data_IF_045724517340
#
_entry.id   IF_045724517340
#
_cell.length_a   1.000
_cell.length_b   1.000
_cell.length_c   1.000
_cell.angle_alpha   90.00
_cell.angle_beta   90.00
_cell.angle_gamma   90.00
#
_symmetry.space_group_name_H-M   'P 1'
#
loop_
_entity.id
_entity.type
_entity.pdbx_description
1 polymer ?
#
# COMPACT_ATOMS: atom_id res chain seq x y z
N UNK A 1 64.09 -11.37 56.07
CA UNK A 1 62.68 -11.93 55.76
C UNK A 1 61.44 -11.69 55.01
N UNK A 2 61.74 -12.50 54.22
CA UNK A 2 60.80 -13.60 52.86
C UNK A 2 59.39 -12.68 52.93
N UNK A 3 59.18 -12.22 52.10
CA UNK A 3 58.42 -13.19 50.52
C UNK A 3 57.45 -12.27 49.77
N UNK A 4 57.65 -12.98 48.59
CA UNK A 4 56.72 -11.91 47.17
C UNK A 4 55.38 -12.57 47.07
N UNK A 5 55.01 -11.60 46.59
CA UNK A 5 53.84 -11.87 44.96
C UNK A 5 52.86 -10.83 44.39
N UNK A 6 53.09 -10.84 43.39
CA UNK A 6 52.99 -10.60 42.48
C UNK A 6 51.23 -10.58 41.83
N UNK A 7 50.95 -10.52 40.92
CA UNK A 7 49.83 -9.98 40.06
C UNK A 7 48.53 -9.72 40.37
N UNK A 8 48.05 -8.61 39.59
CA UNK A 8 46.97 -8.12 38.88
C UNK A 8 46.90 -7.46 37.45
N UNK A 9 47.58 -7.04 36.61
CA UNK A 9 47.40 -6.24 35.34
C UNK A 9 46.39 -7.43 34.84
N UNK A 10 45.30 -6.56 34.71
CA UNK A 10 44.21 -6.76 33.25
C UNK A 10 43.05 -7.04 33.26
N UNK A 11 42.09 -6.02 33.87
CA UNK A 11 40.87 -6.25 33.75
C UNK A 11 39.78 -5.03 33.21
N UNK A 12 40.03 -4.29 32.39
CA UNK A 12 39.02 -3.00 31.82
C UNK A 12 38.92 -3.14 30.23
N UNK A 13 39.03 -4.44 29.80
CA UNK A 13 39.16 -4.49 28.49
C UNK A 13 37.37 -5.29 28.12
N UNK A 14 36.63 -6.03 29.03
CA UNK A 14 35.77 -7.16 28.86
C UNK A 14 34.43 -6.64 28.84
N UNK A 15 34.13 -5.08 29.35
CA UNK A 15 32.76 -4.55 30.17
C UNK A 15 32.64 -3.59 28.63
N UNK A 16 33.03 -3.59 27.53
CA UNK A 16 32.95 -2.59 26.50
C UNK A 16 32.46 -3.52 25.12
N UNK A 17 32.96 -4.51 25.38
CA UNK A 17 32.33 -5.46 24.23
C UNK A 17 31.06 -6.54 24.61
N UNK A 18 30.34 -6.60 25.89
CA UNK A 18 29.26 -7.18 25.94
C UNK A 18 28.33 -6.28 26.02
N UNK A 19 28.61 -4.88 25.94
CA UNK A 19 27.41 -4.29 26.01
C UNK A 19 27.39 -3.66 24.49
N UNK A 20 28.11 -3.98 23.27
CA UNK A 20 27.85 -3.75 21.86
C UNK A 20 26.69 -4.95 21.28
N UNK A 21 26.87 -5.88 22.27
CA UNK A 21 26.34 -7.53 21.61
C UNK A 21 24.71 -7.10 22.36
N UNK A 22 24.52 -6.84 23.17
CA UNK A 22 23.38 -6.18 23.65
C UNK A 22 22.07 -5.68 23.18
N UNK A 23 22.90 -4.86 22.18
CA UNK A 23 22.41 -3.39 21.56
C UNK A 23 21.72 -4.07 20.23
N UNK A 24 22.44 -4.99 19.53
CA UNK A 24 22.21 -5.73 18.39
C UNK A 24 21.47 -6.61 18.72
N UNK A 25 20.73 -7.80 20.18
CA UNK A 25 19.87 -8.38 20.09
C UNK A 25 18.55 -8.29 20.26
N UNK A 26 18.46 -6.29 21.07
CA UNK A 26 17.33 -6.12 21.26
C UNK A 26 16.90 -5.18 19.91
N UNK A 27 17.56 -4.83 18.79
CA UNK A 27 17.17 -4.94 17.69
C UNK A 27 16.08 -4.90 17.26
N UNK A 28 16.57 -6.42 17.07
CA UNK A 28 15.93 -7.86 16.29
C UNK A 28 14.79 -8.46 17.07
N UNK A 29 15.02 -7.98 18.26
CA UNK A 29 13.86 -8.81 19.28
C UNK A 29 11.97 -7.94 18.88
N UNK A 30 12.91 -6.35 19.03
CA UNK A 30 11.61 -5.63 18.71
C UNK A 30 11.39 -5.17 17.03
N UNK A 31 11.84 -5.53 16.67
CA UNK A 31 11.37 -6.17 15.04
C UNK A 31 10.24 -7.08 14.98
N UNK A 32 10.83 -7.85 15.41
CA UNK A 32 10.16 -9.00 15.51
C UNK A 32 8.59 -8.95 16.17
N UNK A 33 8.77 -8.59 17.74
CA UNK A 33 7.47 -7.98 18.03
C UNK A 33 6.72 -7.32 17.23
N UNK A 34 7.23 -6.09 16.61
CA UNK A 34 6.08 -5.62 15.79
C UNK A 34 5.96 -5.82 14.59
N UNK A 35 6.48 -6.97 14.14
CA UNK A 35 6.32 -7.78 12.78
C UNK A 35 4.71 -8.55 13.27
N UNK A 36 5.03 -9.54 14.34
CA UNK A 36 3.93 -10.20 14.80
C UNK A 36 2.68 -8.97 14.97
N UNK A 37 2.18 -8.20 15.51
CA UNK A 37 1.72 -7.00 15.57
C UNK A 37 0.89 -6.77 14.36
N UNK A 38 1.55 -6.38 13.66
CA UNK A 38 0.84 -5.95 12.19
C UNK A 38 0.14 -6.95 11.55
N UNK A 39 1.05 -8.21 11.48
CA UNK A 39 0.38 -9.29 11.09
C UNK A 39 -0.80 -9.83 11.11
N UNK A 40 -1.04 -9.50 13.19
CA UNK A 40 -1.96 -10.05 13.24
C UNK A 40 -3.18 -9.05 13.46
N UNK A 41 -2.88 -7.83 12.77
CA UNK A 41 -4.15 -6.62 12.57
C UNK A 41 -4.00 -7.02 10.94
N UNK A 42 -3.42 -7.36 10.27
CA UNK A 42 -3.75 -6.78 8.79
C UNK A 42 -3.83 -8.20 7.65
N UNK A 43 -3.75 -9.34 8.33
CA UNK A 43 -3.01 -10.36 7.40
C UNK A 43 -4.06 -11.57 7.92
N UNK A 44 -3.74 -11.68 8.99
CA UNK A 44 -4.29 -13.13 9.94
C UNK A 44 -5.82 -13.53 9.64
N UNK A 45 -7.08 -12.62 9.41
CA UNK A 45 -7.53 -12.34 9.33
C UNK A 45 -7.91 -13.77 7.65
N UNK A 46 -7.27 -13.59 7.05
CA UNK A 46 -7.05 -14.06 5.72
C UNK A 46 -6.20 -15.44 5.17
N UNK A 47 -4.74 -15.31 6.27
CA UNK A 47 -3.75 -16.11 6.44
C UNK A 47 -3.73 -16.77 7.45
N UNK A 48 -4.42 -16.63 8.34
CA UNK A 48 -4.36 -17.31 9.67
C UNK A 48 -3.86 -17.11 10.37
N UNK A 49 -3.47 -16.99 11.76
CA UNK A 49 -2.52 -16.47 12.95
C UNK A 49 -1.26 -17.56 12.60
N UNK A 50 -1.29 -18.68 12.53
CA UNK A 50 -0.57 -19.78 12.03
C UNK A 50 0.43 -19.69 10.49
N UNK A 51 -0.69 -18.58 9.62
CA UNK A 51 -0.01 -18.87 7.94
C UNK A 51 -0.30 -19.84 7.14
N UNK A 52 -1.06 -20.83 8.07
CA UNK A 52 -2.04 -22.10 7.59
C UNK A 52 -2.73 -21.51 6.53
N UNK A 53 -3.24 -22.55 5.60
CA UNK A 53 -4.67 -22.31 5.00
C UNK A 53 -5.07 -23.08 5.61
N UNK A 54 -6.72 -22.42 5.38
CA UNK A 54 -8.01 -22.78 5.80
C UNK A 54 -8.01 -22.33 7.64
N UNK A 55 -7.05 -21.24 7.93
CA UNK A 55 -7.01 -20.88 9.48
C UNK A 55 -7.76 -19.87 9.44
N UNK A 56 -7.91 -18.79 8.50
CA UNK A 56 -8.30 -17.49 8.53
C UNK A 56 -9.55 -17.00 8.74
N UNK A 57 -10.18 -16.27 8.97
CA UNK A 57 -11.58 -16.35 9.54
C UNK A 57 -12.50 -15.55 7.94
N UNK A 58 -11.87 -15.46 7.20
CA UNK A 58 -12.34 -15.22 5.69
C UNK A 58 -12.02 -16.25 4.72
N UNK A 59 -11.37 -17.11 5.06
CA UNK A 59 -11.31 -18.16 4.21
C UNK A 59 -11.84 -19.00 3.67
N UNK A 60 -13.16 -19.40 4.14
CA UNK A 60 -14.60 -19.71 2.99
C UNK A 60 -14.89 -19.20 2.37
N UNK A 61 -15.05 -17.82 2.84
CA UNK A 61 -15.68 -16.46 2.01
C UNK A 61 -15.39 -16.14 0.65
N UNK A 62 -13.75 -16.16 0.88
CA UNK A 62 -12.51 -15.98 -0.41
C UNK A 62 -12.65 -16.58 -1.70
N UNK A 63 -13.25 -15.99 -2.45
CA UNK A 63 -12.97 -16.96 -4.12
C UNK A 63 -11.19 -16.60 -4.35
N UNK A 64 -11.71 -18.32 -5.25
CA UNK A 64 -9.96 -18.66 -5.48
C UNK A 64 -9.53 -17.83 -6.48
N UNK A 65 -7.85 -17.37 -6.76
CA UNK A 65 -7.07 -18.30 -5.59
C UNK A 65 -7.13 -17.61 -4.41
N UNK A 66 -7.04 -18.60 -3.05
CA UNK A 66 -7.20 -18.41 -1.96
C UNK A 66 -5.58 -18.05 -1.54
N UNK A 67 -5.53 -17.72 -0.93
CA UNK A 67 -3.93 -16.86 -0.06
C UNK A 67 -2.89 -18.08 0.22
N UNK A 68 -2.06 -18.24 0.14
CA UNK A 68 -0.92 -18.63 -0.27
C UNK A 68 -0.73 -19.58 1.14
N UNK A 69 -0.28 -20.55 1.41
CA UNK A 69 0.27 -21.19 2.90
C UNK A 69 1.59 -20.81 3.24
N UNK A 70 1.72 -19.46 4.33
CA UNK A 70 2.68 -18.81 4.52
C UNK A 70 3.91 -19.61 5.31
N UNK A 71 3.28 -20.92 6.10
CA UNK A 71 3.62 -21.60 7.14
C UNK A 71 4.05 -22.87 6.09
N UNK A 72 4.35 -23.07 4.73
CA UNK A 72 4.55 -24.13 3.95
C UNK A 72 6.57 -23.64 3.23
N UNK A 73 7.31 -24.01 4.31
CA UNK A 73 8.67 -23.97 3.93
C UNK A 73 8.95 -24.48 2.45
N UNK A 74 8.74 -25.26 1.98
CA UNK A 74 9.17 -25.57 0.36
C UNK A 74 8.76 -24.37 -0.75
N UNK A 75 8.06 -23.69 -0.41
CA UNK A 75 7.25 -22.75 -1.26
C UNK A 75 7.67 -21.70 -0.91
N UNK A 76 7.43 -21.19 0.52
CA UNK A 76 7.83 -20.17 1.24
C UNK A 76 9.62 -19.75 1.07
N UNK A 77 10.33 -20.62 0.84
CA UNK A 77 11.86 -20.30 0.32
C UNK A 77 12.18 -20.42 -0.74
N UNK A 78 11.11 -20.61 -1.97
CA UNK A 78 11.63 -20.23 -3.11
C UNK A 78 11.83 -18.61 -3.30
N UNK A 79 10.93 -18.23 -2.32
CA UNK A 79 10.79 -16.24 -2.75
C UNK A 79 11.72 -15.55 -1.88
N UNK A 80 12.32 -14.55 -2.29
CA UNK A 80 13.38 -13.57 -1.57
C UNK A 80 12.52 -12.78 -0.98
N UNK A 81 13.18 -12.20 -0.24
CA UNK A 81 12.54 -11.36 1.08
C UNK A 81 11.91 -9.91 -0.09
N UNK A 82 12.41 -9.43 -0.70
CA UNK A 82 11.84 -8.47 -2.03
C UNK A 82 10.70 -9.01 -2.66
N UNK A 83 10.73 -10.04 -3.30
CA UNK A 83 9.40 -11.13 -3.30
C UNK A 83 8.71 -10.65 -2.50
N UNK A 84 8.42 -11.13 -1.34
CA UNK A 84 7.67 -10.92 -0.32
C UNK A 84 7.12 -9.57 -0.04
N UNK A 85 7.63 -8.47 0.32
CA UNK A 85 7.84 -7.44 0.44
C UNK A 85 7.30 -6.49 -0.74
N UNK A 86 7.21 -6.57 -1.54
CA UNK A 86 6.72 -6.37 -3.42
C UNK A 86 5.17 -6.63 -3.73
N UNK A 87 4.80 -8.19 -2.89
CA UNK A 87 3.83 -8.60 -3.22
C UNK A 87 3.19 -7.98 -2.02
N UNK A 88 3.39 -7.38 -0.51
CA UNK A 88 2.64 -6.52 0.59
C UNK A 88 2.52 -5.42 -0.07
N UNK A 89 3.72 -4.61 -0.83
CA UNK A 89 3.65 -3.27 -1.31
C UNK A 89 3.19 -2.66 -2.52
N UNK A 90 2.95 -3.50 -3.34
CA UNK A 90 2.44 -3.44 -4.83
C UNK A 90 1.33 -2.45 -4.87
N UNK A 91 1.21 -2.12 -5.92
CA UNK A 91 -0.33 -1.34 -6.26
C UNK A 91 -1.17 -2.18 -6.64
N UNK A 92 -2.55 -1.77 -6.45
CA UNK A 92 -3.55 -2.09 -6.84
C UNK A 92 -3.62 -2.47 -8.17
N UNK A 93 -3.92 -3.98 -9.28
CA UNK A 93 -4.25 -4.20 -10.27
C UNK A 93 -5.36 -4.69 -10.30
N UNK A 94 -5.94 -3.98 -11.72
CA UNK A 94 -7.16 -3.83 -12.25
C UNK A 94 -7.18 -5.33 -13.30
N UNK A 95 -8.25 -6.22 -12.49
CA UNK A 95 -8.44 -7.80 -12.89
C UNK A 95 -9.36 -7.58 -14.07
N UNK A 96 -9.84 -6.32 -14.65
CA UNK A 96 -11.18 -6.45 -15.53
C UNK A 96 -10.16 -6.98 -16.78
N UNK A 97 -10.95 -7.73 -18.09
CA UNK A 97 -10.62 -7.85 -19.46
C UNK A 97 -8.97 -7.03 -19.85
N UNK A 98 -8.23 -7.49 -20.17
CA UNK A 98 -7.36 -6.41 -20.68
C UNK A 98 -7.76 -5.49 -21.91
N UNK A 99 -9.30 -6.25 -22.76
CA UNK A 99 -9.42 -5.54 -23.89
C UNK A 99 -10.71 -4.57 -23.47
N UNK A 100 -10.95 -4.87 -21.84
CA UNK A 100 -11.95 -4.13 -21.40
C UNK A 100 -11.40 -2.64 -20.47
N UNK A 101 -9.87 -2.98 -20.49
CA UNK A 101 -9.01 -1.82 -19.77
C UNK A 101 -8.71 -1.89 -18.44
N UNK A 102 -8.72 -3.41 -18.28
CA UNK A 102 -7.98 -3.84 -17.17
C UNK A 102 -6.04 -4.49 -17.34
N UNK A 103 -5.68 -4.37 -16.00
CA UNK A 103 -3.74 -4.62 -16.99
C UNK A 103 -3.56 -5.91 -17.30
N UNK A 104 -2.50 -5.96 -17.44
CA UNK A 104 -1.73 -7.32 -17.88
C UNK A 104 -0.98 -8.18 -16.71
N UNK A 105 -1.50 -9.05 -16.59
CA UNK A 105 -1.58 -9.81 -15.57
C UNK A 105 -0.59 -11.04 -16.03
N UNK A 106 0.75 -10.74 -15.36
CA UNK A 106 1.57 -12.78 -15.96
C UNK A 106 1.17 -13.41 -14.88
N UNK A 107 1.81 -14.26 -15.46
CA UNK A 107 1.29 -16.39 -14.85
C UNK A 107 2.12 -16.39 -13.28
N UNK A 108 2.98 -15.57 -13.13
CA UNK A 108 4.23 -15.16 -12.40
C UNK A 108 3.58 -14.16 -11.37
N UNK A 109 2.57 -13.30 -11.64
CA UNK A 109 2.34 -11.83 -10.87
C UNK A 109 1.20 -12.60 -9.68
N UNK A 110 1.42 -12.23 -9.05
CA UNK A 110 -0.07 -12.64 -7.52
C UNK A 110 -0.76 -11.29 -7.75
N UNK A 111 -1.25 -11.11 -8.64
CA UNK A 111 -2.31 -10.47 -8.87
C UNK A 111 -4.14 -10.98 -8.82
N UNK A 112 -4.30 -11.41 -7.03
CA UNK A 112 -5.31 -11.40 -6.99
C UNK A 112 -5.67 -9.95 -6.29
N UNK A 113 -7.21 -9.38 -7.05
CA UNK A 113 -8.02 -8.72 -5.90
C UNK A 113 -7.91 -8.52 -4.65
N UNK A 114 -8.56 -9.13 -4.04
CA UNK A 114 -8.52 -9.33 -2.35
C UNK A 114 -7.49 -9.50 -1.94
N UNK A 115 -6.20 -9.50 -2.13
CA UNK A 115 -5.23 -9.18 -1.50
C UNK A 115 -5.03 -7.80 -1.62
N UNK A 116 -5.12 -7.14 -0.13
CA UNK A 116 -5.27 -5.37 -0.55
C UNK A 116 -3.58 -5.05 -0.34
N UNK A 117 -3.27 -3.90 -0.74
CA UNK A 117 -2.21 -3.23 -0.85
C UNK A 117 -1.97 -2.41 0.69
N UNK A 118 -0.21 -2.79 1.42
CA UNK A 118 -0.43 -2.20 2.25
C UNK A 118 0.81 -0.79 2.03
N UNK A 119 0.95 -0.58 0.92
CA UNK A 119 1.77 0.33 0.68
C UNK A 119 1.49 2.07 1.07
N UNK A 120 0.19 1.90 1.31
CA UNK A 120 -0.15 3.71 1.37
C UNK A 120 -0.60 3.36 2.96
N UNK A 121 -0.35 2.00 3.50
CA UNK A 121 -0.81 2.21 5.11
C UNK A 121 0.14 1.84 6.22
N UNK A 122 1.56 1.17 5.79
CA UNK A 122 2.14 1.25 6.29
C UNK A 122 3.67 1.75 5.88
N UNK A 123 4.69 1.84 7.09
CA UNK A 123 5.73 2.03 6.17
C UNK A 123 6.33 0.95 5.71
N UNK A 124 7.64 1.21 5.14
CA UNK A 124 8.87 -0.06 4.18
C UNK A 124 9.25 -0.68 5.76
N UNK A 125 10.16 -0.18 6.68
CA UNK A 125 10.29 -0.24 7.79
C UNK A 125 8.97 -1.42 8.60
N UNK A 126 8.19 -1.03 8.88
CA UNK A 126 6.83 -1.62 9.02
C UNK A 126 6.38 -3.29 8.41
N UNK A 127 6.29 -2.68 6.70
CA UNK A 127 6.17 -4.04 6.01
C UNK A 127 7.92 -5.00 6.60
N UNK A 128 8.73 -4.61 6.52
CA UNK A 128 10.20 -5.31 6.38
C UNK A 128 9.57 -6.25 7.55
N UNK A 129 8.79 -5.43 8.60
CA UNK A 129 9.24 -6.33 10.00
C UNK A 129 7.54 -7.34 9.44
N UNK A 130 6.95 -7.23 8.57
CA UNK A 130 5.76 -8.28 8.64
C UNK A 130 6.24 -9.46 7.35
N UNK A 131 7.50 -8.68 6.77
CA UNK A 131 8.46 -9.76 5.91
C UNK A 131 9.19 -10.65 7.10
N UNK A 132 9.77 -10.08 8.22
CA UNK A 132 10.67 -10.88 9.60
C UNK A 132 9.48 -11.82 9.86
N UNK A 133 8.81 -11.76 10.05
CA UNK A 133 7.35 -12.69 10.61
C UNK A 133 7.14 -13.95 9.83
N UNK A 134 6.64 -13.18 8.55
CA UNK A 134 6.19 -14.31 8.10
C UNK A 134 7.35 -15.36 7.55
N UNK A 135 8.76 -15.11 7.77
CA UNK A 135 9.88 -15.88 7.26
C UNK A 135 10.20 -16.85 8.85
N UNK A 136 9.44 -16.05 9.75
CA UNK A 136 9.17 -16.99 11.05
C UNK A 136 8.41 -18.01 10.46
N UNK A 137 7.17 -17.73 10.26
CA UNK A 137 5.98 -18.77 10.04
C UNK A 137 6.51 -20.10 9.83
N UNK A 138 7.28 -20.11 9.15
CA UNK A 138 7.73 -21.55 7.75
C UNK A 138 9.82 -21.48 8.08
N UNK A 139 9.83 -21.14 9.30
CA UNK A 139 11.53 -21.71 10.09
C UNK A 139 12.50 -20.91 9.43
N UNK A 140 12.44 -20.09 8.64
CA UNK A 140 13.12 -19.31 7.85
C UNK A 140 13.69 -17.83 8.52
N UNK A 141 14.93 -17.04 8.30
CA UNK A 141 15.20 -15.77 8.44
C UNK A 141 15.01 -14.98 7.94
N UNK A 142 14.72 -13.93 7.63
CA UNK A 142 14.82 -12.46 7.00
C UNK A 142 16.24 -11.63 6.57
N UNK A 143 16.98 -12.56 5.12
CA UNK A 143 18.07 -11.46 5.03
C UNK A 143 18.59 -10.14 4.70
N UNK A 144 17.06 -9.52 4.58
CA UNK A 144 17.05 -8.23 4.36
C UNK A 144 17.32 -7.54 5.76
N UNK A 145 18.60 -6.19 5.75
CA UNK A 145 19.25 -5.75 6.62
C UNK A 145 18.20 -4.43 6.45
N UNK A 146 17.49 -3.97 7.09
CA UNK A 146 16.83 -2.72 7.37
C UNK A 146 17.56 -1.62 7.96
N UNK A 147 18.76 -1.77 8.65
CA UNK A 147 19.35 -0.74 9.13
C UNK A 147 20.59 -0.48 8.19
N UNK A 148 21.22 -1.13 6.96
CA UNK A 148 21.90 -1.14 6.06
C UNK A 148 20.91 -0.06 5.09
N UNK A 149 19.51 -0.44 5.22
CA UNK A 149 18.85 0.18 4.03
C UNK A 149 18.89 1.97 4.46
N UNK A 150 18.36 2.02 5.64
CA UNK A 150 18.82 3.11 6.76
C UNK A 150 19.05 4.02 6.10
N UNK A 151 20.76 3.84 6.47
CA UNK A 151 21.91 3.89 6.52
C UNK A 151 22.11 4.65 4.79
N UNK A 152 21.58 3.71 4.19
CA UNK A 152 22.05 4.07 2.39
C UNK A 152 21.14 5.14 2.37
N UNK A 153 20.14 5.49 3.18
CA UNK A 153 19.15 6.43 2.73
C UNK A 153 19.05 7.99 3.10
N UNK A 154 19.74 7.83 4.73
CA UNK A 154 20.48 8.97 5.02
C UNK A 154 21.42 9.39 4.64
N UNK A 155 22.65 8.59 4.33
CA UNK A 155 23.60 8.59 2.96
C UNK A 155 23.16 10.04 1.90
N UNK A 156 22.32 8.81 1.55
CA UNK A 156 21.41 9.51 -0.04
C UNK A 156 20.94 11.28 -0.06
N UNK A 157 20.33 10.96 1.26
CA UNK A 157 19.37 12.23 1.52
C UNK A 157 20.72 13.23 1.71
N UNK A 158 21.54 12.99 2.78
CA UNK A 158 22.98 13.66 2.97
C UNK A 158 23.78 14.21 1.83
N UNK A 159 23.91 13.60 1.16
CA UNK A 159 24.60 13.59 -0.52
C UNK A 159 23.71 15.22 -1.51
N UNK A 160 22.40 14.51 -1.33
CA UNK A 160 21.36 15.19 -2.53
C UNK A 160 21.18 16.80 -1.59
N UNK A 161 21.34 16.97 -0.31
CA UNK A 161 21.74 18.44 0.33
C UNK A 161 22.83 19.42 -0.41
N UNK A 162 23.67 17.97 0.19
CA UNK A 162 24.82 18.90 -0.35
C UNK A 162 25.06 19.08 -1.71
N UNK A 163 24.82 18.76 -2.69
CA UNK A 163 24.75 19.14 -3.87
C UNK A 163 23.78 19.84 -4.43
N UNK A 164 22.65 20.22 -3.39
CA UNK A 164 21.43 21.19 -3.93
C UNK A 164 22.27 22.49 -3.69
N UNK A 165 23.12 22.33 -2.18
CA UNK A 165 23.22 23.64 -2.37
C UNK A 165 24.66 24.03 -2.52
N UNK A 166 25.46 23.26 -3.23
CA UNK A 166 26.47 23.57 -4.22
C UNK A 166 26.05 24.07 -5.50
N UNK A 167 24.61 23.24 -6.01
CA UNK A 167 23.87 23.68 -7.25
C UNK A 167 23.42 25.26 -7.00
N UNK A 168 22.64 25.70 -6.22
CA UNK A 168 21.91 26.70 -5.66
C UNK A 168 23.36 27.73 -5.49
N UNK A 169 24.69 27.83 -4.79
CA UNK A 169 25.59 28.64 -4.69
C UNK A 169 26.16 28.78 -6.11
N UNK A 170 26.14 27.93 -6.96
CA UNK A 170 26.98 28.30 -8.70
C UNK A 170 25.84 29.02 -9.29
N UNK A 171 24.43 28.72 -9.32
CA UNK A 171 23.05 29.63 -10.14
C UNK A 171 23.38 30.72 -9.25
N UNK A 172 23.22 31.07 -7.88
CA UNK A 172 23.58 32.31 -7.32
C UNK A 172 24.81 33.11 -7.95
N UNK A 173 25.95 32.73 -8.46
CA UNK A 173 26.86 33.00 -8.42
C UNK A 173 27.04 33.44 -10.11
N UNK A 174 26.31 32.91 -11.15
CA UNK A 174 26.10 32.97 -12.54
C UNK A 174 25.03 34.30 -12.93
N UNK A 175 23.99 34.24 -11.78
CA UNK A 175 23.45 35.15 -11.66
C UNK A 175 23.26 36.47 -11.15
N UNK A 176 24.32 36.58 -10.26
CA UNK A 176 24.89 37.71 -9.99
C UNK A 176 26.20 38.07 -11.41
N UNK A 177 26.90 37.29 -11.49
CA UNK A 177 27.65 37.65 -12.80
C UNK A 177 26.89 38.03 -13.80
N UNK A 178 25.92 37.64 -14.64
CA UNK A 178 24.87 37.72 -15.51
C UNK A 178 24.77 39.44 -15.25
N UNK A 179 23.96 39.68 -13.79
CA UNK A 179 24.04 41.19 -13.62
C UNK A 179 24.24 42.13 -13.71
N UNK A 180 25.75 41.84 -12.70
CA UNK A 180 26.88 42.97 -13.06
C UNK A 180 27.92 43.18 -14.48
N UNK A 181 27.12 42.15 -15.38
CA UNK A 181 27.66 42.09 -16.66
C UNK A 181 26.83 43.21 -17.56
N UNK A 182 25.11 43.14 -16.85
CA UNK A 182 24.20 43.68 -17.58
C UNK A 182 24.05 45.21 -16.96
N UNK A 183 24.46 45.20 -15.71
CA UNK A 183 24.84 46.63 -15.21
C UNK A 183 25.60 47.54 -15.49
N UNK A 184 27.01 47.34 -16.27
CA UNK A 184 28.12 47.51 -16.82
C UNK A 184 27.28 47.83 -18.40
N UNK A 185 26.47 47.14 -19.01
CA UNK A 185 26.68 47.16 -20.29
C UNK A 185 25.34 48.70 -20.21
N UNK A 186 24.56 48.91 -19.31
CA UNK A 186 23.40 49.34 -19.09
C UNK A 186 24.15 50.92 -18.84
N UNK A 187 25.34 50.77 -18.29
CA UNK A 187 26.10 52.12 -18.16
C UNK A 187 26.82 52.50 -19.47
N UNK A 188 27.54 51.46 -19.66
CA UNK A 188 28.06 51.69 -21.16
C UNK A 188 26.85 52.28 -22.36
N UNK A 189 26.18 51.86 -22.83
CA UNK A 189 25.17 52.24 -23.27
C UNK A 189 23.93 53.47 -22.89
N UNK A 190 23.78 54.10 -22.30
CA UNK A 190 23.24 54.55 -21.47
C UNK A 190 21.43 54.22 -21.54
N UNK A 191 21.13 52.87 -21.39
CA UNK A 191 19.96 52.06 -21.87
C UNK A 191 19.91 50.96 -21.47
N UNK A 192 19.07 51.13 -20.40
CA UNK A 192 18.31 49.97 -19.57
C UNK A 192 19.04 48.41 -20.34
N UNK A 193 19.61 47.38 -19.91
CA UNK A 193 20.17 46.16 -20.53
C UNK A 193 19.59 45.66 -19.20
N UNK A 194 19.27 44.26 -19.32
CA UNK A 194 18.14 43.45 -18.53
C UNK A 194 19.44 42.35 -18.44
N UNK A 195 19.72 41.71 -17.34
CA UNK A 195 20.81 40.14 -17.64
C UNK A 195 20.00 39.13 -18.04
N UNK A 196 20.70 38.89 -19.10
CA UNK A 196 20.27 37.50 -19.70
C UNK A 196 20.63 36.18 -19.43
N UNK A 197 18.89 35.93 -19.09
CA UNK A 197 18.70 34.52 -18.68
C UNK A 197 19.30 33.48 -19.26
N UNK A 198 19.56 33.43 -20.79
CA UNK A 198 20.09 32.25 -21.08
C UNK A 198 21.54 32.13 -20.88
N UNK A 199 22.51 32.80 -20.01
CA UNK A 199 23.67 33.07 -19.58
C UNK A 199 24.08 31.91 -18.57
N UNK A 200 23.07 31.86 -17.37
CA UNK A 200 22.69 31.57 -16.20
C UNK A 200 21.81 29.60 -16.08
N UNK A 201 21.21 29.60 -17.52
CA UNK A 201 20.61 28.47 -17.61
C UNK A 201 20.87 27.32 -17.46
N UNK A 202 21.83 26.93 -17.58
CA UNK A 202 22.49 25.80 -17.22
C UNK A 202 22.62 25.39 -15.41
N UNK A 203 22.60 26.47 -14.82
CA UNK A 203 22.86 26.46 -13.55
C UNK A 203 21.78 26.99 -12.98
N UNK A 204 20.32 27.06 -13.60
CA UNK A 204 19.30 27.04 -13.19
C UNK A 204 18.72 25.39 -13.22
N UNK A 205 18.98 24.68 -14.03
CA UNK A 205 18.91 23.38 -14.54
C UNK A 205 18.91 22.78 -13.94
N UNK A 206 20.57 22.71 -13.64
CA UNK A 206 21.37 21.71 -12.85
C UNK A 206 20.68 22.05 -11.23
N UNK A 207 20.64 23.56 -10.51
CA UNK A 207 19.51 23.43 -9.17
C UNK A 207 18.41 22.70 -9.26
N UNK A 208 17.56 23.05 -10.55
CA UNK A 208 16.02 22.35 -10.15
C UNK A 208 16.09 20.73 -10.54
N UNK A 209 17.43 20.45 -10.84
CA UNK A 209 17.61 18.76 -10.93
C UNK A 209 18.12 18.02 -9.42
N UNK A 210 18.61 18.91 -8.70
CA UNK A 210 19.71 18.80 -7.73
C UNK A 210 18.38 18.76 -6.35
N UNK A 211 17.38 19.67 -6.66
CA UNK A 211 15.90 20.22 -5.69
C UNK A 211 15.26 18.58 -6.22
N UNK A 212 14.93 18.31 -7.20
CA UNK A 212 14.30 16.57 -7.42
C UNK A 212 14.87 16.06 -6.86
N UNK A 213 16.04 15.44 -6.65
CA UNK A 213 17.06 14.63 -6.74
C UNK A 213 16.52 14.47 -4.92
N UNK A 214 17.11 15.85 -4.14
CA UNK A 214 16.60 16.09 -2.78
C UNK A 214 15.45 15.20 -2.64
N UNK A 215 14.20 15.84 -3.49
CA UNK A 215 12.79 15.52 -2.81
C UNK A 215 12.66 14.21 -2.81
N UNK A 216 13.18 13.52 -3.99
CA UNK A 216 13.44 11.90 -4.14
C UNK A 216 13.73 11.56 -3.14
N UNK A 217 14.78 11.80 -2.16
CA UNK A 217 15.86 11.26 -1.46
C UNK A 217 15.28 11.46 -0.14
N UNK A 218 14.72 12.74 0.56
CA UNK A 218 12.95 13.43 1.10
C UNK A 218 12.21 12.22 1.31
N UNK A 219 11.40 11.90 0.05
CA UNK A 219 10.26 10.88 0.07
C UNK A 219 10.65 9.81 0.69
N UNK A 220 11.55 9.24 -0.21
CA UNK A 220 12.11 8.03 0.45
C UNK A 220 12.53 7.60 1.97
N UNK A 221 13.44 8.35 2.45
CA UNK A 221 13.57 8.63 4.02
C UNK A 221 12.46 8.95 5.02
N UNK A 222 11.41 9.63 4.26
CA UNK A 222 9.98 9.47 5.06
C UNK A 222 9.17 8.10 4.91
N UNK A 223 9.17 7.37 3.93
CA UNK A 223 8.23 6.37 3.81
C UNK A 223 8.91 5.39 4.27
N UNK A 224 10.23 5.49 4.40
CA UNK A 224 10.97 4.22 5.35
C UNK A 224 10.68 4.44 6.96
N UNK A 225 10.33 5.45 7.17
CA UNK A 225 10.56 5.87 8.87
C UNK A 225 8.83 6.10 9.16
N UNK A 226 7.67 6.32 8.21
CA UNK A 226 6.57 7.48 8.52
C UNK A 226 5.52 6.37 7.63
N UNK A 227 4.45 6.12 8.19
CA UNK A 227 3.36 5.74 7.48
C UNK A 227 2.83 6.75 6.57
N UNK A 228 2.20 6.00 5.30
CA UNK A 228 1.91 7.16 4.45
C UNK A 228 0.60 7.99 5.07
N UNK A 229 0.41 9.06 4.21
CA UNK A 229 -0.78 9.86 5.24
C UNK A 229 -1.48 9.93 6.00
N UNK A 230 -0.22 9.97 7.31
CA UNK A 230 -0.59 10.36 8.84
C UNK A 230 -0.57 11.68 8.87
N UNK A 231 -1.26 11.77 9.54
CA UNK A 231 -1.77 13.59 9.68
C UNK A 231 -2.47 14.30 8.52
N UNK A 232 -2.16 14.01 7.43
CA UNK A 232 -2.95 14.68 6.35
C UNK A 232 -4.65 14.14 6.27
N UNK A 233 -4.83 15.98 5.82
CA UNK A 233 -6.37 16.04 5.98
C UNK A 233 -7.25 15.67 4.70
N UNK A 234 -7.70 14.92 4.03
CA UNK A 234 -8.67 14.75 2.73
C UNK A 234 -9.48 15.69 2.57
N UNK A 235 -9.38 16.83 1.41
CA UNK A 235 -10.42 17.70 1.31
C UNK A 235 -11.88 16.80 1.03
N UNK A 236 -12.67 18.08 0.96
CA UNK A 236 -13.89 17.62 0.49
C UNK A 236 -13.96 17.73 -0.84
N UNK A 237 -14.32 16.04 -1.19
CA UNK A 237 -14.22 15.86 -2.59
C UNK A 237 -15.55 16.95 -3.52
N UNK A 238 -16.13 17.19 -4.82
CA UNK A 238 -16.84 17.84 -5.51
C UNK A 238 -17.86 16.59 -6.02
N UNK A 239 -18.83 15.53 -5.59
CA UNK A 239 -19.25 14.20 -5.93
C UNK A 239 -20.48 14.65 -6.52
N UNK A 240 -20.46 16.08 -7.50
CA UNK A 240 -21.57 16.02 -8.83
C UNK A 240 -21.00 15.48 -10.12
N UNK A 241 -22.14 14.60 -10.26
CA UNK A 241 -21.47 14.45 -11.60
C UNK A 241 -23.00 14.31 -12.64
N UNK A 242 -22.69 15.09 -14.22
CA UNK A 242 -24.10 15.44 -14.77
C UNK A 242 -24.98 14.01 -14.81
N UNK A 243 -26.45 14.49 -14.84
CA UNK A 243 -27.11 13.36 -15.07
C UNK A 243 -26.82 12.19 -16.15
N UNK A 244 -26.31 12.18 -17.55
CA UNK A 244 -26.21 11.34 -18.51
C UNK A 244 -24.77 10.46 -18.31
N UNK A 245 -23.66 11.06 -17.01
CA UNK A 245 -22.50 10.29 -16.93
C UNK A 245 -22.31 9.88 -15.32
N UNK A 246 -23.71 9.82 -14.90
CA UNK A 246 -23.89 9.47 -13.47
C UNK A 246 -23.86 7.89 -13.67
N UNK A 247 -24.87 6.94 -14.84
CA UNK A 247 -24.93 5.60 -15.01
C UNK A 247 -23.39 5.07 -15.31
N UNK A 248 -22.43 5.93 -16.07
CA UNK A 248 -21.48 5.24 -16.35
C UNK A 248 -20.15 5.38 -15.51
N UNK A 249 -20.18 6.55 -14.63
CA UNK A 249 -19.59 6.82 -13.27
C UNK A 249 -20.00 5.12 -11.79
N UNK A 250 -21.41 5.33 -11.98
CA UNK A 250 -21.77 3.97 -11.18
C UNK A 250 -21.37 2.89 -11.65
N UNK A 251 -21.10 2.41 -12.75
CA UNK A 251 -20.73 1.09 -13.35
C UNK A 251 -18.98 1.27 -13.34
N UNK A 252 -18.22 2.11 -13.82
CA UNK A 252 -17.15 2.35 -13.37
C UNK A 252 -17.00 2.07 -11.70
N UNK A 253 -17.67 2.71 -10.76
CA UNK A 253 -17.70 2.61 -9.43
C UNK A 253 -17.86 1.19 -9.41
N UNK A 254 -18.57 0.12 -9.53
CA UNK A 254 -19.18 -1.09 -9.03
C UNK A 254 -17.70 -2.34 -9.98
N UNK A 255 -17.05 -2.07 -11.25
CA UNK A 255 -16.06 -2.65 -11.95
C UNK A 255 -14.94 -2.23 -10.23
N UNK A 256 -14.48 -1.06 -10.55
CA UNK A 256 -13.44 -0.49 -9.61
C UNK A 256 -13.51 -1.38 -7.91
N UNK A 257 -14.76 -1.45 -7.47
CA UNK A 257 -15.25 -2.03 -6.07
C UNK A 257 -14.71 -3.86 -5.96
N UNK A 258 -14.87 -4.18 -7.73
CA UNK A 258 -14.70 -5.87 -7.61
C UNK A 258 -13.41 -6.24 -8.29
N UNK A 259 -12.74 -6.26 -9.24
CA UNK A 259 -11.89 -6.29 -9.69
C UNK A 259 -10.09 -5.21 -9.48
N UNK A 260 -10.31 -4.40 -9.59
CA UNK A 260 -9.53 -3.46 -9.00
C UNK A 260 -9.15 -3.33 -7.57
N UNK A 261 -10.19 -3.11 -6.87
CA UNK A 261 -9.72 -2.49 -5.42
C UNK A 261 -9.85 -3.67 -4.35
N UNK A 262 -10.58 -5.24 -4.97
CA UNK A 262 -11.29 -6.18 -4.70
C UNK A 262 -12.02 -6.10 -3.05
N UNK A 263 -13.27 -4.63 -3.01
CA UNK A 263 -13.70 -4.36 -1.59
C UNK A 263 -14.47 -5.72 -1.18
N UNK A 264 -15.25 -6.40 -2.12
CA UNK A 264 -15.90 -7.79 -2.16
C UNK A 264 -14.75 -8.55 -1.43
N UNK A 265 -13.68 -8.52 -1.91
CA UNK A 265 -12.82 -9.44 -0.59
C UNK A 265 -12.50 -9.50 0.93
N UNK A 266 -13.11 -7.88 1.07
CA UNK A 266 -13.45 -8.17 2.90
C UNK A 266 -14.63 -7.93 3.02
N UNK A 267 -15.71 -7.15 2.74
CA UNK A 267 -17.14 -6.50 2.56
C UNK A 267 -18.15 -7.34 1.75
N UNK A 268 -19.08 -7.85 2.84
CA UNK A 268 -20.37 -8.35 1.86
C UNK A 268 -21.54 -7.40 1.45
N UNK A 269 -21.91 -7.59 0.14
CA UNK A 269 -23.13 -7.04 -0.35
C UNK A 269 -23.83 -8.01 -0.54
N UNK A 270 -24.86 -8.76 0.32
CA UNK A 270 -26.36 -9.47 0.08
C UNK A 270 -25.44 -10.83 1.14
N UNK A 271 -25.56 -11.62 0.16
CA UNK A 271 -24.98 -12.75 0.73
C UNK A 271 -23.51 -13.51 0.14
N UNK A 272 -22.69 -12.16 -0.65
CA UNK A 272 -21.70 -12.71 -1.47
C UNK A 272 -20.76 -11.82 -0.74
N UNK A 273 -19.52 -12.27 -1.69
CA UNK A 273 -18.21 -11.56 -0.71
C UNK A 273 -17.57 -11.59 0.88
N UNK A 274 -16.88 -10.98 1.31
CA UNK A 274 -15.76 -11.44 2.19
C UNK A 274 -16.87 -10.57 3.75
N UNK A 275 -16.05 -11.41 4.81
CA UNK A 275 -16.80 -11.62 6.71
C UNK A 275 -15.59 -10.09 7.24
N UNK A 276 -14.87 -10.01 6.19
CA UNK A 276 -14.01 -9.05 7.87
C UNK A 276 -14.09 -7.75 7.78
N UNK A 277 -14.71 -7.18 6.69
CA UNK A 277 -15.29 -5.73 6.60
C UNK A 277 -16.95 -5.88 6.82
N UNK A 278 -17.51 -4.56 7.26
CA UNK A 278 -18.82 -4.45 7.63
C UNK A 278 -19.70 -4.70 5.92
N UNK A 279 -20.48 -5.09 6.22
CA UNK A 279 -21.52 -5.19 5.11
C UNK A 279 -22.28 -4.24 4.77
N UNK A 280 -21.98 -3.94 3.31
CA UNK A 280 -22.25 -2.45 2.90
C UNK A 280 -23.89 -2.65 1.75
N UNK A 281 -24.68 -3.32 2.24
CA UNK A 281 -25.65 -3.31 1.19
C UNK A 281 -26.46 -2.13 1.38
N UNK A 282 -26.51 -1.28 2.26
CA UNK A 282 -27.08 -0.17 3.28
C UNK A 282 -26.45 0.84 2.94
N UNK A 283 -24.93 1.08 2.85
CA UNK A 283 -23.99 2.03 2.90
C UNK A 283 -24.78 3.14 2.82
N UNK A 284 -25.45 3.27 0.97
CA UNK A 284 -25.98 4.34 0.58
C UNK A 284 -27.32 5.26 1.26
N UNK A 285 -27.58 4.55 2.37
CA UNK A 285 -28.60 4.60 3.10
C UNK A 285 -27.69 5.33 4.52
N UNK A 286 -26.76 4.58 4.78
CA UNK A 286 -26.29 4.73 6.20
C UNK A 286 -25.39 5.85 6.26
N UNK A 287 -24.50 6.14 5.09
CA UNK A 287 -23.40 6.77 4.90
C UNK A 287 -23.30 7.87 4.19
N UNK A 288 -22.53 9.08 4.29
CA UNK A 288 -22.66 9.98 3.97
C UNK A 288 -21.14 10.37 2.63
N UNK A 289 -21.80 10.37 1.39
CA UNK A 289 -20.87 9.93 0.70
C UNK A 289 -19.30 11.25 0.30
N UNK A 290 -19.41 12.36 0.96
CA UNK A 290 -18.08 13.13 1.19
C UNK A 290 -17.63 12.28 2.46
N UNK A 291 -17.99 11.44 3.21
CA UNK A 291 -17.54 9.98 4.23
C UNK A 291 -17.07 9.50 3.84
N UNK A 292 -17.74 8.53 3.10
CA UNK A 292 -17.25 7.61 2.27
C UNK A 292 -15.85 7.69 1.04
N UNK A 293 -15.85 8.40 0.61
CA UNK A 293 -14.87 9.28 -0.40
C UNK A 293 -13.48 9.59 0.42
N UNK A 294 -13.65 10.53 2.01
CA UNK A 294 -12.43 10.14 2.36
C UNK A 294 -12.01 9.41 3.05
N UNK A 295 -12.95 8.15 3.49
CA UNK A 295 -12.79 6.87 4.26
C UNK A 295 -11.57 6.33 3.43
N UNK A 296 -12.57 6.39 1.61
CA UNK A 296 -11.91 5.39 0.83
C UNK A 296 -10.03 5.88 0.58
N UNK A 297 -10.14 7.20 0.57
CA UNK A 297 -8.47 7.75 0.42
C UNK A 297 -7.68 7.89 1.13
N UNK A 298 -8.14 8.27 2.51
CA UNK A 298 -7.94 7.33 3.96
C UNK A 298 -7.65 7.41 5.01
N UNK A 299 -8.02 6.02 5.12
CA UNK A 299 -8.98 5.14 6.49
C UNK A 299 -8.18 5.49 7.76
N UNK A 300 -6.89 5.38 7.94
CA UNK A 300 -6.55 5.63 8.98
C UNK A 300 -6.03 7.28 9.30
N UNK A 301 -6.36 8.09 8.23
CA UNK A 301 -6.40 9.58 8.79
C UNK A 301 -7.91 9.41 9.85
N UNK A 302 -9.17 8.87 9.66
CA UNK A 302 -10.22 8.89 10.55
C UNK A 302 -10.49 8.17 11.23
N UNK A 303 -9.56 6.79 11.49
CA UNK A 303 -9.66 5.99 12.20
C UNK A 303 -8.32 5.25 12.19
N UNK A 304 -6.84 5.45 13.11
CA UNK A 304 -5.75 4.84 13.16
C UNK A 304 -5.55 4.02 13.52
N UNK A 305 -6.84 3.14 14.09
CA UNK A 305 -7.11 1.77 14.15
C UNK A 305 -7.84 0.52 13.15
N UNK A 306 -8.56 1.64 12.43
CA UNK A 306 -9.18 0.75 11.22
C UNK A 306 -7.96 -0.30 10.41
N UNK A 307 -8.97 -1.82 10.48
CA UNK A 307 -7.86 -2.25 9.87
C UNK A 307 -8.29 -2.66 8.31
N UNK A 308 -9.20 -1.26 7.70
CA UNK A 308 -9.10 -1.34 6.40
C UNK A 308 -7.89 -0.34 5.57
N UNK A 309 -7.07 -1.34 4.77
CA UNK A 309 -5.74 -0.26 4.43
C UNK A 309 -6.04 0.72 3.36
N UNK A 310 -5.55 1.64 3.10
CA UNK A 310 -5.44 3.22 2.20
C UNK A 310 -4.92 1.95 0.93
N UNK A 311 -5.36 1.86 0.04
CA UNK A 311 -5.73 1.17 -1.15
C UNK A 311 -5.38 2.19 -2.06
N UNK A 312 -4.53 3.20 -2.27
CA UNK A 312 -3.98 4.10 -3.28
C UNK A 312 -5.12 4.70 -4.05
N UNK A 313 -6.54 4.59 -3.73
CA UNK A 313 -7.51 4.99 -4.70
C UNK A 313 -6.98 6.66 -5.22
N UNK A 314 -7.10 6.80 -6.79
CA UNK A 314 -6.61 8.37 -6.91
C UNK A 314 -8.28 8.94 -6.78
N UNK A 315 -8.70 10.07 -7.21
CA UNK A 315 -9.50 10.82 -6.91
C UNK A 315 -10.88 10.41 -7.71
N UNK A 316 -10.71 10.25 -9.28
CA UNK A 316 -11.73 9.88 -10.01
C UNK A 316 -12.26 8.32 -9.67
N UNK A 317 -11.37 7.43 -9.12
CA UNK A 317 -11.96 5.83 -9.06
C UNK A 317 -12.37 6.62 -7.48
N UNK A 318 -11.82 7.07 -6.44
CA UNK A 318 -12.59 7.14 -5.42
C UNK A 318 -13.52 7.75 -5.32
N UNK A 319 -13.83 8.96 -6.40
CA UNK A 319 -15.37 9.08 -6.78
C UNK A 319 -16.52 8.07 -7.06
N UNK A 320 -15.64 7.58 -8.27
CA UNK A 320 -16.36 6.56 -8.55
C UNK A 320 -17.39 5.00 -7.72
N UNK A 321 -15.91 4.87 -7.15
CA UNK A 321 -16.19 3.81 -6.16
C UNK A 321 -17.67 4.35 -4.88
N UNK A 322 -17.24 5.71 -4.44
CA UNK A 322 -18.11 6.28 -3.63
C UNK A 322 -19.67 6.48 -4.32
N UNK A 323 -19.72 6.86 -5.68
CA UNK A 323 -20.95 6.86 -6.33
C UNK A 323 -21.60 5.73 -6.43
N UNK A 324 -21.33 4.34 -7.06
CA UNK A 324 -21.44 2.95 -6.14
C UNK A 324 -22.21 2.73 -4.92
N UNK A 325 -21.46 2.96 -3.94
CA UNK A 325 -21.65 3.38 -2.88
C UNK A 325 -22.75 3.84 -2.17
N UNK A 326 -23.20 4.87 -3.17
CA UNK A 326 -24.46 5.77 -2.71
C UNK A 326 -25.72 4.81 -3.39
N UNK A 327 -25.39 4.36 -4.16
CA UNK A 327 -26.67 3.03 -5.00
C UNK A 327 -26.85 2.00 -3.98
N UNK A 328 -26.19 1.67 -3.47
CA UNK A 328 -26.64 0.52 -2.02
C UNK A 328 -27.62 0.77 -0.95
N UNK A 329 -28.78 0.81 -1.34
CA UNK A 329 -30.18 1.10 -0.84
C UNK A 329 -30.74 0.03 -0.11
N UNK A 330 -30.23 -1.11 0.15
CA UNK A 330 -30.94 -2.39 0.15
C UNK A 330 -32.00 -2.05 1.85
N UNK A 331 -33.11 -2.24 0.93
CA UNK A 331 -34.64 -2.45 2.17
C UNK A 331 -34.67 -3.46 2.09
N UNK A 332 -33.75 -4.79 1.43
CA UNK A 332 -34.40 -5.93 1.20
C UNK A 332 -34.79 -6.83 2.33
N UNK A 333 -35.87 -6.71 3.02
CA UNK A 333 -35.94 -7.65 4.23
C UNK A 333 -35.60 -8.67 4.31
N UNK A 334 -35.66 -9.38 5.65
CA UNK A 334 -35.06 -10.97 5.35
C UNK A 334 -36.15 -11.56 4.69
N UNK A 335 -37.58 -11.52 4.55
CA UNK A 335 -38.62 -11.77 3.49
C UNK A 335 -38.94 -12.08 2.52
N UNK A 336 -37.84 -10.77 1.52
CA UNK A 336 -37.47 -10.78 0.40
C UNK A 336 -36.49 -11.34 0.05
N UNK A 337 -35.35 -11.76 0.90
CA UNK A 337 -34.60 -12.25 0.38
C UNK A 337 -34.74 -14.18 0.44
N UNK A 338 -35.86 -14.31 0.98
CA UNK A 338 -36.50 -15.74 1.17
C UNK A 338 -37.19 -15.87 0.54
N UNK A 339 -38.16 -14.82 0.11
CA UNK A 339 -38.56 -14.98 -1.60
C UNK A 339 -37.78 -14.86 -2.64
N UNK A 340 -36.82 -14.18 -3.00
CA UNK A 340 -35.44 -14.98 -4.20
C UNK A 340 -35.06 -16.10 -3.68
N UNK A 341 -34.61 -16.29 -2.77
CA UNK A 341 -33.72 -17.75 -2.67
C UNK A 341 -35.09 -19.08 -2.89
N UNK A 342 -36.79 -18.93 -2.63
CA UNK A 342 -37.56 -19.63 -2.93
C UNK A 342 -37.90 -20.14 -4.63
N UNK A 343 -38.10 -18.64 -4.83
CA UNK A 343 -38.03 -18.72 -6.58
C UNK A 343 -36.92 -19.33 -7.19
N UNK A 344 -35.76 -19.26 -6.92
CA UNK A 344 -34.35 -19.59 -7.53
C UNK A 344 -34.59 -21.16 -7.47
N UNK A 345 -35.12 -21.82 -6.20
CA UNK A 345 -35.10 -23.11 -5.80
C UNK A 345 -35.92 -23.84 -6.72
N UNK A 346 -37.61 -22.75 -6.99
CA UNK A 346 -37.98 -23.62 -7.77
C UNK A 346 -38.06 -23.60 -9.00
N UNK A 347 -37.24 -22.66 -9.91
CA UNK A 347 -36.69 -23.01 -10.99
C UNK A 347 -35.83 -23.27 -11.30
N UNK A 348 -34.73 -24.32 -10.22
CA UNK A 348 -34.07 -25.58 -10.41
C UNK A 348 -34.58 -26.81 -10.37
N UNK A 349 -35.70 -26.57 -9.41
CA UNK A 349 -36.38 -27.88 -9.42
C UNK A 349 -37.16 -27.86 -11.18
N UNK A 350 -38.04 -27.34 -11.21
CA UNK A 350 -38.33 -27.00 -12.81
C UNK A 350 -37.86 -27.68 -13.54
N UNK A 351 -36.10 -26.85 -13.69
CA UNK A 351 -35.50 -26.98 -15.25
C UNK A 351 -34.79 -28.46 -14.76
N UNK A 352 -34.49 -29.40 -13.74
CA UNK A 352 -34.35 -30.82 -13.21
C UNK A 352 -35.41 -31.51 -13.62
N UNK A 353 -36.50 -31.11 -13.53
CA UNK A 353 -38.06 -31.64 -13.53
C UNK A 353 -37.77 -31.95 -15.63
N UNK A 354 -37.86 -31.19 -16.02
CA UNK A 354 -37.38 -30.75 -17.53
C UNK A 354 -36.42 -31.97 -18.19
N UNK A 355 -35.37 -31.62 -17.44
CA UNK A 355 -34.17 -32.76 -18.14
C UNK A 355 -34.71 -34.08 -17.77
N UNK A 356 -35.44 -34.15 -16.76
CA UNK A 356 -35.48 -35.95 -16.54
C UNK A 356 -36.76 -36.32 -16.91
N UNK A 357 -37.73 -35.45 -17.97
CA UNK A 357 -38.72 -35.98 -18.65
C UNK A 357 -38.16 -36.07 -20.09
N UNK A 358 -37.12 -34.52 -20.48
CA UNK A 358 -36.87 -34.59 -22.28
C UNK A 358 -35.73 -36.08 -21.95
N UNK A 359 -34.56 -36.68 -20.84
CA UNK A 359 -33.82 -37.87 -20.88
C UNK A 359 -34.81 -39.24 -21.00
N UNK A 360 -36.15 -39.36 -20.35
CA UNK A 360 -36.85 -40.21 -20.28
C UNK A 360 -37.90 -40.41 -22.33
N UNK A 361 -37.99 -39.54 -22.75
CA UNK A 361 -38.11 -39.47 -24.01
C UNK A 361 -37.48 -39.54 -25.03
N UNK A 362 -35.84 -39.98 -25.31
CA UNK A 362 -34.58 -39.95 -25.55
C UNK A 362 -34.55 -41.43 -25.18
N UNK A 363 -34.82 -42.23 -24.50
CA UNK A 363 -34.78 -43.81 -24.42
C UNK A 363 -36.05 -44.24 -25.13
N UNK A 364 -37.11 -44.04 -24.98
CA UNK A 364 -38.21 -44.37 -26.29
C UNK A 364 -37.82 -44.18 -27.43
#
# INVERSE_FOLDING_TARGET
MKAARLYAMGVVGAVAWVSALLAVAGCANEQGGKGHELYSHYCSHCHGESGKQNEGFNWSSMPDPKPKDLSNKSEMSTFKDEDIFNTISRDMKDTTDVAEGGDEIGDDDFAVPTMPTFKYTLSEEEIWAIVGYVRGLHGAKMEFKVEERKKQLETALQTAKANLEQATKAYEAAEKQASDEAEKKSEALKKDVEPDESSYADELAAMSKAKKELDVAQVAMTNLVTRPGKGTSVPRPDLTVKPDQLAKTVALGQRLYENKYGCNGCHSIGKDGGKVGPALDRAGFRLNGTWVYRWLKNPQAMNAETRMPALGLNDADAKAVTLYMTTLKSMTTDEDIQKAAAAEKAEAEKAAAQAKEEKAKAKK
#
